data_IF_808928654629
#
_entry.id   IF_808928654629
#
_cell.length_a   1.000
_cell.length_b   1.000
_cell.length_c   1.000
_cell.angle_alpha   90.00
_cell.angle_beta   90.00
_cell.angle_gamma   90.00
#
_symmetry.space_group_name_H-M   'P 1'
#
loop_
_entity.id
_entity.type
_entity.pdbx_description
1 polymer ?
#
# COMPACT_ATOMS: atom_id res chain seq x y z
N UNK A 1 -3.34 -0.92 14.45
CA UNK A 1 -3.67 -0.14 15.28
C UNK A 1 -4.49 0.97 15.46
N UNK A 2 -3.33 2.12 14.55
CA UNK A 2 -4.29 3.29 13.87
C UNK A 2 -6.07 3.65 13.55
N UNK A 3 -6.17 2.94 12.77
CA UNK A 3 -7.53 2.68 12.01
C UNK A 3 -8.44 2.26 13.05
N UNK A 4 -8.06 1.30 14.12
CA UNK A 4 -8.57 0.72 14.81
C UNK A 4 -9.22 2.08 16.23
N UNK A 5 -8.40 2.58 16.74
CA UNK A 5 -8.52 3.68 17.21
C UNK A 5 -9.29 4.92 16.30
N UNK A 6 -8.69 5.45 14.97
CA UNK A 6 -10.17 6.03 14.40
C UNK A 6 -11.38 5.68 14.09
N UNK A 7 -12.01 4.60 14.25
CA UNK A 7 -12.82 4.05 13.84
C UNK A 7 -14.01 4.17 15.02
N UNK A 8 -13.06 3.43 16.50
CA UNK A 8 -13.48 3.87 17.34
C UNK A 8 -14.07 5.49 18.15
N UNK A 9 -13.15 6.39 17.53
CA UNK A 9 -13.38 7.93 18.00
C UNK A 9 -14.61 7.97 17.09
N UNK A 10 -14.50 7.67 15.60
CA UNK A 10 -15.79 8.11 15.05
C UNK A 10 -16.95 7.34 15.64
N UNK A 11 -16.86 6.14 15.49
CA UNK A 11 -18.04 5.40 16.51
C UNK A 11 -18.90 6.47 17.44
N UNK A 12 -17.80 6.99 18.18
CA UNK A 12 -18.27 7.43 19.58
C UNK A 12 -18.65 9.45 19.01
N UNK A 13 -18.24 9.81 18.38
CA UNK A 13 -18.49 11.34 17.42
C UNK A 13 -20.01 10.95 16.55
N UNK A 14 -20.05 9.45 16.07
CA UNK A 14 -21.73 9.40 15.73
C UNK A 14 -22.55 9.40 16.57
N UNK A 15 -22.47 8.62 17.70
CA UNK A 15 -23.39 8.25 18.63
C UNK A 15 -23.89 10.03 19.09
N UNK A 16 -22.36 10.57 19.71
CA UNK A 16 -22.76 11.73 20.14
C UNK A 16 -24.08 12.76 19.17
N UNK A 17 -23.38 12.63 17.96
CA UNK A 17 -24.48 13.76 16.41
C UNK A 17 -25.22 13.25 16.93
N UNK A 18 -26.14 11.88 17.00
CA UNK A 18 -27.04 11.52 16.92
C UNK A 18 -28.22 11.63 17.97
N UNK A 19 -27.24 11.82 19.15
CA UNK A 19 -28.05 12.10 20.22
C UNK A 19 -28.43 13.93 20.46
N UNK A 20 -27.59 14.60 19.78
CA UNK A 20 -27.51 15.68 20.61
C UNK A 20 -28.44 16.58 19.15
N UNK A 21 -28.51 15.50 17.61
CA UNK A 21 -29.23 16.30 16.73
C UNK A 21 -30.80 16.18 16.54
N UNK A 22 -31.42 16.76 16.26
CA UNK A 22 -32.89 16.46 15.84
C UNK A 22 -33.38 15.78 14.75
N UNK A 23 -34.16 14.70 14.44
CA UNK A 23 -33.82 13.60 14.09
C UNK A 23 -34.04 14.26 12.00
N UNK A 24 -34.31 15.21 12.05
CA UNK A 24 -33.84 16.15 10.94
C UNK A 24 -32.49 16.43 9.76
N UNK A 25 -31.73 16.37 10.85
CA UNK A 25 -30.71 16.89 10.73
C UNK A 25 -29.45 15.70 11.02
N UNK A 26 -29.87 14.72 11.64
CA UNK A 26 -29.27 13.76 11.61
C UNK A 26 -27.69 12.94 10.71
N UNK A 27 -28.71 13.18 9.40
CA UNK A 27 -28.33 12.46 8.45
C UNK A 27 -27.11 13.27 7.89
N UNK A 28 -27.29 14.68 7.95
CA UNK A 28 -26.40 15.54 7.23
C UNK A 28 -25.25 15.88 8.17
N UNK A 29 -25.29 15.93 9.34
CA UNK A 29 -24.35 15.91 11.01
C UNK A 29 -23.60 14.42 10.56
N UNK A 30 -23.47 13.65 10.31
CA UNK A 30 -22.90 12.02 10.36
C UNK A 30 -22.54 12.11 8.54
N UNK A 31 -23.18 12.68 7.57
CA UNK A 31 -22.48 12.57 6.37
C UNK A 31 -21.32 13.54 6.39
N UNK A 32 -20.96 14.81 7.26
CA UNK A 32 -20.62 15.47 7.44
C UNK A 32 -19.06 15.32 7.91
N UNK A 33 -19.39 14.08 8.95
CA UNK A 33 -18.78 13.73 9.97
C UNK A 33 -17.78 13.11 9.44
N UNK A 34 -18.67 11.64 8.40
CA UNK A 34 -17.88 10.82 7.99
C UNK A 34 -16.88 11.41 6.92
N UNK A 35 -17.14 12.45 5.97
CA UNK A 35 -16.58 13.05 5.12
C UNK A 35 -15.27 13.95 5.51
N UNK A 36 -15.67 14.27 6.66
CA UNK A 36 -14.15 14.81 7.48
C UNK A 36 -13.47 13.98 8.23
N UNK A 37 -13.83 12.75 8.79
CA UNK A 37 -12.75 11.53 9.06
C UNK A 37 -12.32 10.87 7.91
N UNK A 38 -12.40 10.55 6.95
CA UNK A 38 -12.12 10.35 5.48
C UNK A 38 -10.92 10.71 5.21
N UNK A 39 -10.92 12.26 5.10
CA UNK A 39 -10.18 13.75 4.67
C UNK A 39 -9.37 13.24 5.28
N UNK A 40 -9.12 12.78 6.77
CA UNK A 40 -8.32 12.41 7.41
C UNK A 40 -7.28 11.49 7.40
N UNK A 41 -8.09 10.74 6.66
CA UNK A 41 -7.09 9.06 6.19
C UNK A 41 -6.98 9.55 5.10
N UNK A 42 -5.40 9.02 4.59
CA UNK A 42 -4.55 9.07 3.51
C UNK A 42 -5.25 8.18 2.91
N UNK A 43 -6.44 8.05 2.19
CA UNK A 43 -7.44 6.89 1.56
C UNK A 43 -6.77 7.57 -0.21
N UNK A 44 -6.83 6.22 -0.85
CA UNK A 44 -6.59 6.15 -2.35
C UNK A 44 -7.31 5.55 -2.52
N UNK A 45 -8.10 6.64 -3.85
CA UNK A 45 -9.57 5.59 -5.05
C UNK A 45 -9.01 4.20 -4.62
N UNK A 46 -10.08 3.08 -4.78
CA UNK A 46 -10.31 1.83 -5.57
C UNK A 46 -9.49 1.71 -6.97
N UNK A 47 -9.67 3.11 -8.06
CA UNK A 47 -9.15 2.82 -8.71
C UNK A 47 -7.34 3.07 -8.96
N UNK A 48 -7.00 4.15 -8.15
CA UNK A 48 -5.69 4.60 -7.83
C UNK A 48 -4.74 3.13 -7.18
N UNK A 49 -5.22 2.07 -5.82
CA UNK A 49 -4.95 1.25 -5.63
C UNK A 49 -4.65 -0.07 -6.75
N UNK A 50 -5.86 0.01 -7.28
CA UNK A 50 -5.52 -1.46 -8.64
C UNK A 50 -4.45 -0.89 -9.63
N UNK A 51 -4.43 0.19 -9.74
CA UNK A 51 -3.08 0.70 -10.49
C UNK A 51 -1.93 0.29 -10.02
N UNK A 52 -1.62 0.80 -8.81
CA UNK A 52 -0.43 0.63 -7.87
C UNK A 52 -0.43 -0.82 -7.75
N UNK A 53 -1.35 -1.68 -7.72
CA UNK A 53 -1.12 -3.10 -7.37
C UNK A 53 -0.66 -3.91 -8.95
N UNK A 54 -1.06 -3.25 -9.79
CA UNK A 54 -0.47 -3.17 -11.52
C UNK A 54 0.86 -2.93 -11.80
N UNK A 55 1.14 -1.84 -11.28
CA UNK A 55 2.79 -1.72 -11.14
C UNK A 55 3.26 -2.35 -10.60
N UNK A 56 2.91 -2.80 -9.28
CA UNK A 56 4.15 -4.10 -8.47
C UNK A 56 4.26 -5.27 -8.89
N UNK A 57 3.06 -5.13 -9.51
CA UNK A 57 3.19 -6.69 -10.23
C UNK A 57 4.08 -7.07 -11.52
N UNK A 58 4.30 -5.54 -12.10
CA UNK A 58 5.12 -5.82 -13.60
C UNK A 58 6.35 -5.42 -12.91
N UNK A 59 6.57 -4.75 -11.66
CA UNK A 59 8.27 -4.23 -11.22
C UNK A 59 8.66 -5.63 -10.93
N UNK A 60 7.87 -6.56 -10.02
CA UNK A 60 8.55 -8.29 -10.13
C UNK A 60 8.69 -9.02 -10.95
N UNK A 61 7.98 -8.63 -12.02
CA UNK A 61 8.06 -9.70 -13.49
C UNK A 61 9.57 -8.66 -13.58
N UNK A 62 9.67 -7.82 -13.86
CA UNK A 62 11.31 -7.00 -14.05
C UNK A 62 12.51 -7.45 -13.42
N UNK A 63 11.78 -7.18 -12.00
CA UNK A 63 12.92 -7.73 -11.28
C UNK A 63 13.93 -8.74 -11.23
N UNK A 64 12.59 -10.05 -11.10
CA UNK A 64 13.08 -11.16 -11.67
C UNK A 64 13.55 -11.18 -12.26
N UNK A 65 13.26 -10.74 -13.74
CA UNK A 65 14.14 -11.14 -14.86
C UNK A 65 15.65 -10.18 -15.04
N UNK A 66 15.57 -9.48 -14.39
CA UNK A 66 16.80 -8.83 -14.42
C UNK A 66 17.70 -9.89 -13.26
N UNK A 67 17.22 -10.28 -12.18
CA UNK A 67 18.25 -11.14 -11.20
C UNK A 67 18.67 -12.59 -11.98
N UNK A 68 17.27 -13.44 -12.87
CA UNK A 68 18.28 -14.26 -13.87
C UNK A 68 19.22 -13.78 -14.78
N UNK A 69 18.84 -12.39 -15.15
CA UNK A 69 20.16 -11.95 -16.08
C UNK A 69 21.85 -11.85 -15.72
N UNK A 70 21.21 -11.00 -13.97
CA UNK A 70 22.63 -11.05 -13.26
C UNK A 70 23.02 -12.47 -12.74
N UNK A 71 22.23 -13.34 -12.56
CA UNK A 71 23.01 -14.55 -12.08
C UNK A 71 23.55 -15.18 -12.98
N UNK A 72 23.64 -14.92 -14.49
CA UNK A 72 24.11 -15.56 -16.04
C UNK A 72 25.01 -14.90 -16.39
N UNK A 73 25.06 -13.52 -15.64
CA UNK A 73 26.38 -12.89 -16.01
C UNK A 73 27.66 -13.18 -14.74
N UNK A 74 27.00 -13.34 -13.87
CA UNK A 74 27.69 -13.17 -12.13
C UNK A 74 28.62 -15.36 -12.84
N UNK A 75 27.46 -16.46 -13.55
CA UNK A 75 28.60 -17.61 -13.87
C UNK A 75 29.02 -17.59 -14.76
N UNK A 76 29.17 -16.95 -15.47
CA UNK A 76 29.84 -16.38 -16.82
C UNK A 76 31.16 -16.09 -16.49
N UNK A 77 30.98 -14.94 -15.95
CA UNK A 77 32.44 -14.03 -15.15
C UNK A 77 32.79 -15.33 -14.46
N UNK A 78 32.47 -15.86 -13.54
CA UNK A 78 33.32 -16.96 -12.70
C UNK A 78 33.62 -18.03 -13.49
N UNK A 79 33.29 -18.62 -14.62
CA UNK A 79 34.16 -19.41 -15.48
C UNK A 79 35.12 -18.69 -16.35
N UNK A 80 34.87 -17.28 -17.20
CA UNK A 80 36.05 -16.66 -17.80
C UNK A 80 37.17 -16.39 -16.60
N UNK A 81 37.44 -17.05 -15.28
CA UNK A 81 38.91 -16.71 -14.29
C UNK A 81 39.69 -17.84 -14.53
N UNK A 82 40.88 -18.20 -15.30
CA UNK A 82 41.61 -18.74 -15.22
C UNK A 82 41.79 -19.61 -14.02
N UNK A 83 42.04 -20.94 -13.91
CA UNK A 83 42.00 -21.66 -12.99
C UNK A 83 43.39 -21.41 -12.64
N UNK A 84 44.04 -20.91 -11.29
CA UNK A 84 45.35 -20.60 -10.96
C UNK A 84 46.32 -21.94 -11.03
N UNK A 85 45.79 -23.21 -10.94
CA UNK A 85 46.68 -24.51 -10.97
C UNK A 85 46.80 -24.87 -12.09
N UNK A 86 46.83 -24.08 -13.49
CA UNK A 86 47.55 -24.35 -14.56
C UNK A 86 48.82 -23.57 -15.10
N UNK A 87 49.60 -22.95 -13.74
CA UNK A 87 50.86 -21.91 -13.87
C UNK A 87 51.88 -22.62 -12.79
N UNK A 88 51.66 -24.22 -12.73
CA UNK A 88 53.33 -25.26 -12.62
C UNK A 88 53.45 -25.97 -13.05
#
# INVERSE_FOLDING_TARGET
MLAKQILDELAGKIGNAIAESPVKDVEKNVKTLLGSTFGKLDLVTREEFDIQQQVLIKTREKLAALEARLAKLEAAAQAALPNPSEQQ
#
